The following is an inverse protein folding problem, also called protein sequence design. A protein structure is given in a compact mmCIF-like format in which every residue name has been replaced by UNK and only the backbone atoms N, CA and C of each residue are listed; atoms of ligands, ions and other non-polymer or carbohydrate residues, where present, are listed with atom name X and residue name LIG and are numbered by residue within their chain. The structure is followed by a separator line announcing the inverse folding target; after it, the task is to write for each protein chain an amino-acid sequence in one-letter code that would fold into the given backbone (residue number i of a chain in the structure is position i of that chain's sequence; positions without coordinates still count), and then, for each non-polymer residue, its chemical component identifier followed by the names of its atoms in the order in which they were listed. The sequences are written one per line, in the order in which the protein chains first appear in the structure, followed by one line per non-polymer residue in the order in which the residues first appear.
data_IF_492334105827
#
_entry.id   IF_492334105827
#
_cell.length_a   1.000
_cell.length_b   1.000
_cell.length_c   1.000
_cell.angle_alpha   90.00
_cell.angle_beta   90.00
_cell.angle_gamma   90.00
#
_symmetry.space_group_name_H-M   'P 1'
#
loop_
_entity.id
_entity.type
_entity.pdbx_description
1 polymer ?
#
# COMPACT_ATOMS: atom_id res chain seq x y z
N UNK A 1 -0.71 19.08 8.25
CA UNK A 1 -0.54 19.76 6.96
C UNK A 1 -0.97 19.34 6.31
N UNK A 2 -0.69 19.96 4.70
CA UNK A 2 -1.57 19.76 3.39
C UNK A 2 -0.88 19.45 2.29
N UNK A 3 -1.07 18.55 1.36
CA UNK A 3 -0.20 17.92 0.75
C UNK A 3 -0.97 18.04 -0.97
N UNK A 4 -0.30 18.30 -2.12
CA UNK A 4 -1.13 18.33 -3.20
C UNK A 4 -0.82 16.25 -3.97
N UNK A 5 -1.84 15.62 -4.34
CA UNK A 5 -2.07 14.54 -4.48
C UNK A 5 -2.44 14.68 -5.78
N UNK A 6 -1.39 13.84 -6.67
CA UNK A 6 -1.73 13.70 -8.53
C UNK A 6 -2.78 12.13 -8.26
N UNK A 7 -4.09 12.65 -8.64
CA UNK A 7 -4.66 10.88 -8.95
C UNK A 7 -4.70 10.86 -10.71
N UNK A 8 -5.45 10.22 -11.38
CA UNK A 8 -5.34 9.48 -12.52
C UNK A 8 -6.09 10.71 -13.59
N UNK A 9 -6.54 11.48 -12.51
CA UNK A 9 -7.71 12.58 -13.78
C UNK A 9 -7.25 13.95 -13.27
N UNK A 10 -6.18 14.31 -12.21
CA UNK A 10 -5.77 15.39 -11.68
C UNK A 10 -5.23 15.70 -10.56
N UNK A 11 -5.16 16.50 -9.79
CA UNK A 11 -4.70 17.29 -8.53
C UNK A 11 -5.75 17.92 -7.43
N UNK A 12 -5.35 17.08 -6.33
CA UNK A 12 -6.26 17.34 -5.29
C UNK A 12 -5.33 18.09 -4.26
N UNK A 13 -5.77 18.89 -3.60
CA UNK A 13 -5.17 19.51 -2.11
C UNK A 13 -5.59 18.92 -1.06
N UNK A 14 -5.01 18.10 0.03
CA UNK A 14 -5.62 17.17 1.06
C UNK A 14 -4.91 17.20 2.07
N UNK A 15 -5.78 16.82 3.27
CA UNK A 15 -5.32 17.22 4.54
C UNK A 15 -3.82 15.80 4.30
N UNK A 16 -3.08 15.91 5.04
CA UNK A 16 -2.43 14.79 5.69
C UNK A 16 -2.42 14.58 7.20
N UNK A 17 -2.27 13.28 7.50
CA UNK A 17 -2.44 12.52 9.02
C UNK A 17 -1.18 11.89 8.97
N UNK A 18 -0.93 11.96 10.37
CA UNK A 18 -0.14 10.82 10.89
C UNK A 18 -0.24 9.58 11.61
N UNK A 19 -0.23 8.17 10.49
CA UNK A 19 -1.06 7.02 11.27
C UNK A 19 0.11 5.57 11.49
N UNK A 20 -0.05 5.04 12.60
CA UNK A 20 0.55 3.58 12.78
C UNK A 20 -0.15 2.72 11.91
N UNK A 21 0.79 2.10 11.08
CA UNK A 21 -0.34 0.95 10.11
C UNK A 21 0.72 -0.64 10.60
N UNK A 22 -1.10 -1.03 10.91
CA UNK A 22 -0.24 -2.83 11.03
C UNK A 22 -0.13 -3.62 9.67
N UNK A 23 0.28 -4.07 9.45
CA UNK A 23 0.31 -4.71 8.16
C UNK A 23 0.17 -6.41 8.82
N UNK A 24 -0.71 -7.23 7.93
CA UNK A 24 -0.60 -8.55 7.62
C UNK A 24 0.97 -9.07 8.15
N UNK A 25 0.75 -10.62 8.71
CA UNK A 25 1.76 -11.05 9.67
C UNK A 25 2.35 -9.67 10.59
N UNK A 26 1.87 -8.99 11.41
CA UNK A 26 2.10 -8.00 12.74
C UNK A 26 3.51 -7.26 12.27
N UNK A 27 3.65 -7.06 10.95
CA UNK A 27 4.27 -5.51 10.80
C UNK A 27 4.18 -4.33 11.42
N UNK A 28 4.82 -3.73 12.17
CA UNK A 28 4.11 -2.02 12.31
C UNK A 28 5.05 -0.97 12.18
N UNK A 29 4.32 -0.45 11.39
CA UNK A 29 5.19 0.88 10.87
C UNK A 29 4.55 2.18 11.17
N UNK A 30 5.41 2.55 11.73
CA UNK A 30 4.98 4.21 13.21
C UNK A 30 5.33 5.09 12.34
N UNK A 31 4.61 6.38 12.44
CA UNK A 31 4.38 7.53 11.91
C UNK A 31 4.29 7.96 10.34
N UNK A 32 3.68 7.10 9.84
CA UNK A 32 3.41 7.41 8.27
C UNK A 32 2.36 8.40 7.99
N UNK A 33 2.97 9.05 7.08
CA UNK A 33 2.29 10.31 6.38
C UNK A 33 1.25 9.47 5.58
N UNK A 34 0.14 9.78 5.83
CA UNK A 34 -0.73 9.46 4.41
C UNK A 34 -1.87 10.21 3.96
N UNK A 35 -2.73 10.54 3.40
CA UNK A 35 -3.05 11.33 3.09
C UNK A 35 -4.96 10.73 2.59
N UNK A 36 -5.82 12.04 2.76
CA UNK A 36 -7.15 11.31 2.22
C UNK A 36 -7.58 11.53 0.87
N UNK A 37 -8.23 10.45 0.39
CA UNK A 37 -8.83 9.90 -1.13
C UNK A 37 -10.09 10.39 -1.15
N UNK A 38 -11.00 10.81 -1.61
CA UNK A 38 -12.48 10.76 -1.70
C UNK A 38 -12.76 9.74 -2.62
N UNK A 39 -13.21 8.10 -2.33
CA UNK A 39 -13.41 7.21 -2.73
C UNK A 39 -14.61 7.42 -3.70
N UNK A 40 -15.85 8.12 -3.77
CA UNK A 40 -17.06 8.10 -4.62
C UNK A 40 -17.86 7.01 -3.59
N UNK A 41 -19.22 7.44 -3.92
CA UNK A 41 -20.12 6.51 -3.63
C UNK A 41 -19.91 5.07 -3.95
N UNK A 42 -19.01 3.95 -4.79
CA UNK A 42 -19.27 2.63 -5.11
C UNK A 42 -17.95 1.98 -5.09
N UNK A 43 -17.27 2.03 -4.30
CA UNK A 43 -15.61 1.77 -3.99
C UNK A 43 -15.47 1.45 -2.69
N UNK A 44 -15.26 0.25 -2.52
CA UNK A 44 -14.79 -0.13 -1.07
C UNK A 44 -13.58 -0.88 -0.63
N UNK A 45 -12.94 0.60 -0.40
CA UNK A 45 -11.88 0.05 0.67
C UNK A 45 -11.42 1.05 1.77
N UNK A 46 -10.78 0.73 2.24
CA UNK A 46 -9.94 1.75 3.98
C UNK A 46 -8.76 2.48 3.62
N UNK A 47 -8.11 2.01 2.85
CA UNK A 47 -6.31 1.84 2.81
C UNK A 47 -6.32 1.92 1.51
N UNK A 48 -5.12 2.69 0.90
CA UNK A 48 -4.24 2.61 -0.51
C UNK A 48 -2.96 2.26 0.45
N UNK A 49 -2.56 1.22 -0.49
CA UNK A 49 -0.64 1.07 -0.15
C UNK A 49 -0.16 1.66 -1.01
N UNK A 50 0.66 2.66 -0.83
CA UNK A 50 1.74 3.34 -1.93
C UNK A 50 2.61 2.70 -2.39
N UNK A 51 3.49 3.02 -2.62
CA UNK A 51 5.27 3.09 -2.88
C UNK A 51 5.91 3.15 -1.89
N UNK A 52 5.70 4.34 -1.11
CA UNK A 52 6.39 4.71 0.49
C UNK A 52 6.09 3.01 1.31
N UNK A 53 5.14 2.60 1.00
CA UNK A 53 5.37 1.40 2.23
C UNK A 53 5.56 0.15 0.94
N UNK A 54 5.16 -0.25 -0.06
CA UNK A 54 5.83 -1.20 -0.59
C UNK A 54 7.39 -1.19 -1.37
N UNK A 55 8.02 0.14 -1.29
CA UNK A 55 9.59 0.04 -1.40
C UNK A 55 10.21 -0.49 -0.12
N UNK A 56 9.72 -1.01 0.93
CA UNK A 56 10.22 -0.99 2.22
C UNK A 56 10.59 -2.46 2.23
N UNK A 57 10.04 -3.48 1.38
CA UNK A 57 9.91 -5.13 1.66
C UNK A 57 9.77 -5.55 -0.10
N UNK A 58 9.27 -6.57 0.01
CA UNK A 58 8.85 -7.62 -0.65
C UNK A 58 7.28 -7.64 -0.49
N UNK A 59 6.58 -7.73 -1.61
CA UNK A 59 5.06 -7.55 -1.41
C UNK A 59 4.34 -8.89 -2.19
N UNK A 60 4.02 -9.82 -1.89
CA UNK A 60 3.22 -10.66 -3.19
C UNK A 60 1.77 -10.89 -3.06
N UNK A 61 0.66 -10.27 -3.99
CA UNK A 61 -0.69 -10.66 -4.04
C UNK A 61 -0.79 -11.88 -5.09
N UNK A 62 -1.13 -12.92 -5.14
CA UNK A 62 -1.13 -14.19 -5.64
C UNK A 62 -2.67 -14.43 -5.49
N UNK A 63 -3.27 -15.57 -7.07
CA UNK A 63 -4.38 -15.69 -6.90
C UNK A 63 -4.54 -16.96 -7.34
N UNK A 64 -4.91 -17.66 -6.42
CA UNK A 64 -4.81 -19.11 -6.60
C UNK A 64 -6.16 -19.99 -5.94
N UNK A 65 -6.49 -20.54 -6.93
CA UNK A 65 -8.18 -21.08 -6.62
C UNK A 65 -9.48 -20.14 -6.72
N UNK A 66 -8.74 -19.27 -7.03
CA UNK A 66 -10.05 -17.88 -6.72
C UNK A 66 -10.00 -17.80 -5.34
N UNK A 67 -8.72 -17.63 -4.55
CA UNK A 67 -8.61 -17.39 -3.43
C UNK A 67 -7.38 -16.22 -3.87
N UNK A 68 -7.33 -14.96 -2.89
CA UNK A 68 -6.46 -13.66 -3.20
C UNK A 68 -6.12 -13.87 -1.66
N UNK A 69 -4.66 -14.34 -1.83
CA UNK A 69 -3.39 -14.04 -0.75
C UNK A 69 -2.52 -12.87 -1.11
N UNK A 70 -2.70 -12.42 -0.04
CA UNK A 70 -1.65 -11.01 0.66
C UNK A 70 -0.01 -11.66 1.65
N UNK A 71 0.71 -11.64 1.05
CA UNK A 71 1.52 -11.42 2.17
C UNK A 71 3.06 -9.84 1.48
N UNK A 72 3.57 -9.98 2.82
CA UNK A 72 4.30 -9.23 2.85
C UNK A 72 5.38 -9.16 3.69
N UNK A 73 6.56 -8.99 3.33
CA UNK A 73 7.95 -9.14 4.42
C UNK A 73 9.49 -7.93 4.22
N UNK A 74 9.42 -7.77 5.41
CA UNK A 74 10.51 -6.46 5.75
C UNK A 74 11.69 -7.55 6.74
N UNK A 75 13.18 -7.60 6.09
CA UNK A 75 13.64 -6.86 5.10
C UNK A 75 13.05 -7.51 3.76
N UNK A 76 13.35 -6.70 2.61
CA UNK A 76 13.30 -7.36 1.13
C UNK A 76 14.39 -8.39 1.23
N UNK A 77 13.99 -9.85 0.11
CA UNK A 77 15.07 -10.78 0.11
C UNK A 77 16.45 -10.35 -0.58
N UNK A 78 17.31 -11.31 -0.49
CA UNK A 78 18.72 -11.11 -0.79
C UNK A 78 18.42 -11.88 -2.51
N UNK A 79 17.30 -12.47 -2.80
CA UNK A 79 16.91 -12.68 -4.38
C UNK A 79 15.89 -12.06 -4.89
N UNK A 80 15.54 -11.82 -6.08
CA UNK A 80 14.14 -11.23 -6.15
C UNK A 80 13.43 -12.51 -7.02
N UNK A 81 11.98 -12.31 -6.88
CA UNK A 81 11.26 -12.97 -7.36
C UNK A 81 10.74 -12.38 -8.65
N UNK A 82 10.21 -13.33 -9.88
CA UNK A 82 10.30 -12.87 -10.76
C UNK A 82 9.39 -14.10 -11.95
N UNK A 83 8.18 -14.34 -11.58
CA UNK A 83 7.44 -15.13 -12.47
C UNK A 83 7.77 -15.40 -13.83
N UNK A 84 8.53 -14.50 -14.68
CA UNK A 84 8.74 -14.74 -15.97
C UNK A 84 10.38 -15.59 -15.47
N UNK A 85 10.48 -16.24 -14.53
CA UNK A 85 12.17 -16.40 -14.38
C UNK A 85 12.23 -18.10 -13.93
N UNK A 86 10.15 -18.10 -13.32
CA UNK A 86 10.79 -19.46 -12.47
C UNK A 86 9.72 -20.56 -13.35
#
# INVERSE_FOLDING_TARGET
MLSVVHGIHGFSVVPVYQVDVVLPVGILLTNMEVTEFDIGKNVEFDFIIGMNIMLMGDMALTNANNKTVFSFRIPPAETHIDFTQD
#
